data_IF_273272591342
#
_entry.id   IF_273272591342
#
_cell.length_a   1.000
_cell.length_b   1.000
_cell.length_c   1.000
_cell.angle_alpha   90.00
_cell.angle_beta   90.00
_cell.angle_gamma   90.00
#
_symmetry.space_group_name_H-M   'P 1'
#
loop_
_entity.id
_entity.type
_entity.pdbx_description
1 polymer ?
#
# COMPACT_ATOMS: atom_id res chain seq x y z
N UNK A 1 -18.17 51.85 -21.00
CA UNK A 1 -17.65 50.60 -20.24
C UNK A 1 -17.64 50.44 -19.47
N UNK A 2 -18.54 48.88 -18.63
CA UNK A 2 -18.83 48.50 -17.12
C UNK A 2 -17.25 47.97 -16.86
N UNK A 3 -16.48 48.70 -15.70
CA UNK A 3 -15.56 47.17 -15.25
C UNK A 3 -15.95 46.30 -14.95
N UNK A 4 -15.05 45.13 -14.91
CA UNK A 4 -15.32 43.42 -14.67
C UNK A 4 -14.61 43.94 -13.12
N UNK A 5 -15.65 42.77 -11.98
CA UNK A 5 -15.33 42.96 -10.89
C UNK A 5 -14.30 41.53 -10.10
N UNK A 6 -13.74 42.18 -9.68
CA UNK A 6 -12.59 41.10 -9.14
C UNK A 6 -13.41 40.18 -8.16
N UNK A 7 -13.35 38.80 -8.86
CA UNK A 7 -13.98 37.21 -7.99
C UNK A 7 -13.02 37.32 -6.94
N UNK A 8 -13.41 37.34 -5.47
CA UNK A 8 -12.47 36.86 -4.32
C UNK A 8 -12.51 35.64 -4.50
N UNK A 9 -10.97 35.05 -4.38
CA UNK A 9 -10.43 33.46 -4.45
C UNK A 9 -11.31 33.13 -2.89
N UNK A 10 -12.04 31.80 -3.41
CA UNK A 10 -12.79 31.30 -2.37
C UNK A 10 -12.00 30.37 -1.47
N UNK A 11 -11.84 30.67 0.06
CA UNK A 11 -10.92 30.28 1.02
C UNK A 11 -12.10 29.04 1.55
N UNK A 12 -11.41 27.95 1.42
CA UNK A 12 -11.55 26.56 1.60
C UNK A 12 -11.80 26.70 3.19
N UNK A 13 -13.76 26.80 3.65
CA UNK A 13 -13.80 26.13 5.05
C UNK A 13 -14.64 25.31 5.23
N UNK A 14 -13.82 24.05 4.95
CA UNK A 14 -14.81 23.05 5.49
C UNK A 14 -15.50 23.34 6.96
N UNK A 15 -17.06 24.09 6.82
CA UNK A 15 -17.52 23.65 7.87
C UNK A 15 -18.58 22.34 8.20
N UNK A 16 -18.14 21.73 9.10
CA UNK A 16 -18.43 20.12 9.65
C UNK A 16 -19.74 20.51 9.81
N UNK A 17 -20.78 20.61 8.72
CA UNK A 17 -22.37 20.39 9.16
C UNK A 17 -22.69 19.54 9.93
N UNK A 18 -22.33 19.03 11.40
CA UNK A 18 -23.14 17.47 11.99
C UNK A 18 -24.38 18.09 11.81
N UNK A 19 -25.33 17.31 10.67
CA UNK A 19 -26.70 16.81 10.66
C UNK A 19 -26.86 16.06 11.46
N UNK A 20 -27.63 15.68 12.27
CA UNK A 20 -27.95 14.94 12.89
C UNK A 20 -28.96 14.15 12.29
N UNK A 21 -28.79 12.79 12.13
CA UNK A 21 -29.26 12.11 11.49
C UNK A 21 -30.55 11.48 12.58
N UNK A 22 -31.45 12.05 11.65
CA UNK A 22 -33.24 12.06 12.61
C UNK A 22 -33.27 10.47 12.35
N UNK A 23 -33.53 10.02 13.73
CA UNK A 23 -34.07 8.17 14.12
C UNK A 23 -34.93 8.00 13.56
N UNK A 24 -35.37 7.38 12.60
CA UNK A 24 -36.27 6.30 11.74
C UNK A 24 -36.60 5.15 12.95
N UNK A 25 -37.65 5.38 13.19
CA UNK A 25 -38.32 4.68 13.92
C UNK A 25 -38.72 2.76 13.95
N UNK A 26 -38.00 2.30 13.04
CA UNK A 26 -37.87 0.63 13.40
C UNK A 26 -37.57 0.04 14.48
N UNK A 27 -37.98 -0.97 15.25
CA UNK A 27 -38.13 -1.60 15.90
C UNK A 27 -36.98 -2.83 15.88
N UNK A 28 -35.44 -2.42 15.14
CA UNK A 28 -34.14 -2.92 14.92
C UNK A 28 -33.05 -1.45 14.81
N UNK A 29 -32.87 -1.46 16.66
CA UNK A 29 -31.72 -0.45 16.46
C UNK A 29 -30.57 -0.43 15.87
N UNK A 30 -30.75 -1.10 14.53
CA UNK A 30 -29.11 -1.02 13.24
C UNK A 30 -29.58 0.02 12.14
N UNK A 31 -29.13 0.81 11.89
CA UNK A 31 -29.46 1.50 10.30
C UNK A 31 -28.47 0.54 9.50
N UNK A 32 -29.20 0.36 8.35
CA UNK A 32 -28.38 0.05 7.35
C UNK A 32 -26.92 -0.08 6.81
N UNK A 33 -26.93 1.36 6.75
CA UNK A 33 -25.42 2.45 6.76
C UNK A 33 -24.17 2.01 7.61
N UNK A 34 -24.56 1.45 9.42
CA UNK A 34 -23.90 0.87 9.69
C UNK A 34 -23.33 -0.62 9.35
N UNK A 35 -24.09 -0.91 8.54
CA UNK A 35 -22.91 -2.16 7.61
C UNK A 35 -22.39 -1.94 6.64
N UNK A 36 -22.32 -0.42 6.38
CA UNK A 36 -21.59 -0.30 5.06
C UNK A 36 -20.05 0.05 5.81
N UNK A 37 -19.07 -0.52 5.27
CA UNK A 37 -17.54 -0.41 5.20
C UNK A 37 -17.45 0.77 5.05
N UNK A 38 -17.03 1.47 5.98
CA UNK A 38 -16.21 2.85 5.32
C UNK A 38 -15.02 2.90 4.25
N UNK A 39 -15.11 3.59 2.99
CA UNK A 39 -14.36 3.38 2.00
C UNK A 39 -13.17 3.45 2.64
N UNK A 40 -11.88 2.04 2.44
CA UNK A 40 -11.05 1.52 2.92
C UNK A 40 -9.97 3.05 2.07
N UNK A 41 -8.93 3.83 2.33
CA UNK A 41 -8.31 4.40 1.80
C UNK A 41 -7.24 3.47 1.27
N UNK A 42 -6.86 2.91 -0.06
CA UNK A 42 -5.80 2.21 -0.11
C UNK A 42 -4.53 2.97 -0.20
N UNK A 43 -4.03 2.26 0.62
CA UNK A 43 -2.45 2.43 1.48
C UNK A 43 -1.49 2.26 0.34
N UNK A 44 -1.34 3.33 -0.54
CA UNK A 44 -0.13 3.40 -1.38
C UNK A 44 0.75 3.44 -1.06
N UNK A 45 1.19 4.00 0.00
CA UNK A 45 2.57 4.38 0.48
C UNK A 45 3.50 2.93 0.74
N UNK A 46 2.49 2.15 1.36
CA UNK A 46 2.83 0.91 1.77
C UNK A 46 2.80 -0.30 1.09
N UNK A 47 2.07 -0.24 -0.46
CA UNK A 47 2.16 -1.07 -1.67
C UNK A 47 3.20 -0.64 -2.13
N UNK A 48 3.85 0.79 -2.47
CA UNK A 48 5.30 0.85 -2.93
C UNK A 48 6.28 1.04 -2.38
N UNK A 49 6.18 0.94 -1.18
CA UNK A 49 6.93 -0.06 -0.16
C UNK A 49 7.50 -1.58 0.06
N UNK A 50 6.08 -2.07 -0.64
CA UNK A 50 6.13 -3.46 -0.35
C UNK A 50 7.40 -3.61 -1.79
N UNK A 51 6.43 -2.64 -3.12
CA UNK A 51 7.37 -3.44 -4.37
C UNK A 51 8.56 -2.88 -4.56
N UNK A 52 9.21 -1.94 -3.95
CA UNK A 52 10.18 -1.72 -3.61
C UNK A 52 11.40 -2.74 -2.94
N UNK A 53 11.15 -3.20 -1.88
CA UNK A 53 11.36 -4.57 -1.38
C UNK A 53 11.68 -5.82 -2.00
N UNK A 54 10.69 -5.96 -2.80
CA UNK A 54 10.68 -7.06 -3.53
C UNK A 54 11.35 -7.07 -4.65
N UNK A 55 11.69 -5.63 -5.24
CA UNK A 55 12.57 -5.77 -6.44
C UNK A 55 13.77 -5.84 -5.89
N UNK A 56 14.29 -4.96 -4.70
CA UNK A 56 15.66 -5.15 -3.87
C UNK A 56 15.67 -6.01 -3.72
N UNK A 57 15.10 -7.02 -2.92
CA UNK A 57 15.20 -8.57 -2.48
C UNK A 57 15.53 -9.51 -3.79
N UNK A 58 14.85 -9.29 -4.82
CA UNK A 58 14.85 -10.44 -5.77
C UNK A 58 15.87 -10.06 -6.46
N UNK A 59 16.45 -8.38 -6.67
CA UNK A 59 17.98 -8.30 -7.67
C UNK A 59 19.10 -8.61 -6.73
N UNK A 60 18.77 -8.42 -5.30
CA UNK A 60 19.88 -9.27 -4.43
C UNK A 60 20.05 -11.15 -4.34
N UNK A 61 18.96 -11.39 -4.63
CA UNK A 61 19.28 -12.68 -5.12
C UNK A 61 19.50 -13.35 -5.98
N UNK A 62 19.15 -12.60 -7.20
CA UNK A 62 19.67 -12.82 -8.68
C UNK A 62 21.23 -12.40 -8.60
N UNK A 63 21.62 -11.42 -7.96
CA UNK A 63 22.97 -10.97 -8.10
C UNK A 63 23.85 -12.43 -6.98
N UNK A 64 23.43 -12.16 -5.88
CA UNK A 64 24.05 -13.69 -5.40
C UNK A 64 23.87 -14.75 -5.81
N UNK A 65 23.28 -15.41 -6.53
CA UNK A 65 22.97 -16.46 -7.26
C UNK A 65 23.97 -16.40 -8.57
N UNK A 66 23.97 -15.57 -9.24
CA UNK A 66 25.06 -14.97 -10.26
C UNK A 66 26.55 -15.44 -9.44
N UNK A 67 26.73 -14.81 -8.61
CA UNK A 67 28.51 -14.55 -7.86
C UNK A 67 28.49 -16.49 -7.55
N UNK A 68 27.70 -16.98 -7.31
CA UNK A 68 27.70 -18.55 -6.57
C UNK A 68 28.18 -19.57 -7.70
N UNK A 69 27.07 -19.05 -8.65
CA UNK A 69 27.42 -19.68 -10.21
C UNK A 69 28.45 -19.62 -10.49
N UNK A 70 29.35 -18.77 -10.29
CA UNK A 70 30.38 -18.43 -10.97
C UNK A 70 30.70 -18.14 -12.26
N UNK A 71 29.31 -17.78 -12.94
CA UNK A 71 29.08 -16.74 -14.16
C UNK A 71 29.83 -15.30 -14.00
N UNK A 72 29.54 -14.96 -12.89
CA UNK A 72 30.74 -13.19 -12.89
C UNK A 72 32.00 -14.03 -11.66
N UNK A 73 32.94 -14.02 -12.14
CA UNK A 73 34.33 -15.11 -11.89
C UNK A 73 34.79 -13.58 -12.06
N UNK A 74 34.44 -12.98 -10.50
CA UNK A 74 35.56 -11.97 -9.87
C UNK A 74 36.23 -12.93 -8.54
N UNK A 75 37.41 -13.37 -8.95
CA UNK A 75 38.09 -14.20 -8.17
C UNK A 75 38.43 -14.10 -6.82
N UNK A 76 38.27 -12.37 -6.02
CA UNK A 76 38.07 -12.20 -4.99
C UNK A 76 36.58 -12.09 -4.37
N UNK A 77 36.11 -12.21 -4.79
CA UNK A 77 34.46 -12.19 -4.33
C UNK A 77 33.14 -13.27 -4.29
N UNK A 78 34.08 -14.45 -4.83
CA UNK A 78 33.01 -15.71 -4.53
C UNK A 78 32.62 -16.26 -3.18
N UNK A 79 33.66 -15.62 -2.43
CA UNK A 79 32.53 -16.07 -0.84
C UNK A 79 31.74 -15.14 -0.44
N UNK A 80 31.84 -13.96 -1.25
CA UNK A 80 30.93 -12.72 -0.68
C UNK A 80 29.38 -13.15 -1.42
N UNK A 81 29.04 -14.25 -2.46
CA UNK A 81 27.65 -14.14 -2.67
C UNK A 81 26.27 -14.00 -1.31
N UNK A 82 26.83 -15.30 -0.50
CA UNK A 82 25.78 -16.31 0.65
C UNK A 82 25.55 -14.83 1.26
N UNK A 83 26.14 -13.65 1.54
CA UNK A 83 25.10 -12.33 1.91
C UNK A 83 24.40 -11.69 1.63
N UNK A 84 24.62 -12.12 0.30
CA UNK A 84 23.68 -11.00 -1.05
C UNK A 84 22.49 -12.26 -1.31
N UNK A 85 22.35 -13.55 -1.12
CA UNK A 85 21.40 -14.06 -1.21
C UNK A 85 20.49 -14.21 0.30
N UNK A 86 21.12 -14.25 1.72
CA UNK A 86 20.90 -14.32 2.82
C UNK A 86 20.17 -12.99 2.91
N UNK A 87 20.49 -11.81 2.97
CA UNK A 87 19.91 -10.45 2.69
C UNK A 87 18.62 -10.10 1.78
N UNK A 88 18.83 -10.51 0.46
CA UNK A 88 17.82 -10.66 -0.48
C UNK A 88 16.69 -11.45 0.12
N UNK A 89 17.06 -12.93 0.82
CA UNK A 89 15.69 -13.74 0.98
C UNK A 89 15.18 -12.85 2.00
N UNK A 90 15.78 -12.39 3.37
CA UNK A 90 15.30 -11.43 4.14
C UNK A 90 14.24 -9.74 3.53
N UNK A 91 14.94 -9.41 2.36
CA UNK A 91 13.96 -8.50 2.02
C UNK A 91 12.78 -8.86 1.13
N UNK A 92 13.30 -10.18 0.75
CA UNK A 92 11.79 -10.75 -0.21
C UNK A 92 10.79 -11.35 0.46
N UNK A 93 11.03 -11.39 1.72
CA UNK A 93 10.08 -12.36 2.59
C UNK A 93 8.51 -11.37 2.41
N UNK A 94 9.07 -10.29 3.26
CA UNK A 94 7.93 -8.98 3.73
C UNK A 94 7.55 -8.25 2.19
N UNK A 95 8.18 -8.43 1.42
CA UNK A 95 8.12 -7.68 0.54
C UNK A 95 6.94 -8.49 -1.11
N UNK A 96 6.86 -9.91 -0.92
CA UNK A 96 6.31 -10.90 -2.05
C UNK A 96 5.16 -10.73 -1.28
N UNK A 97 5.57 -11.09 0.48
CA UNK A 97 3.68 -10.93 1.21
C UNK A 97 2.85 -10.13 0.93
N UNK A 98 3.52 -8.74 1.02
CA UNK A 98 2.58 -7.63 0.57
C UNK A 98 2.14 -7.57 -0.58
N UNK A 99 3.50 -7.38 -1.71
CA UNK A 99 2.91 -7.83 -3.19
C UNK A 99 1.19 -8.78 -2.78
N UNK A 100 1.87 -10.03 -2.65
CA UNK A 100 0.39 -11.05 -2.47
C UNK A 100 -1.03 -10.56 -2.02
N UNK A 101 -0.97 -10.02 -0.81
CA UNK A 101 -2.16 -9.10 -0.24
C UNK A 101 -2.53 -8.25 -1.09
N UNK A 102 -2.07 -7.58 -1.84
CA UNK A 102 -2.18 -6.29 -3.02
C UNK A 102 -2.92 -6.78 -4.37
N UNK A 103 -2.19 -7.77 -4.49
CA UNK A 103 -2.59 -8.66 -6.00
C UNK A 103 -4.05 -9.21 -5.57
N UNK A 104 -4.43 -10.07 -4.24
CA UNK A 104 -5.59 -10.30 -4.01
C UNK A 104 -6.95 -9.01 -3.75
N UNK A 105 -6.40 -8.32 -3.22
CA UNK A 105 -7.24 -7.04 -2.82
C UNK A 105 -7.27 -6.18 -4.14
N UNK A 106 -6.26 -6.58 -5.63
CA UNK A 106 -6.82 -5.83 -6.26
C UNK A 106 -7.25 -6.84 -7.40
N UNK A 107 -7.63 -7.93 -7.10
CA UNK A 107 -8.63 -8.78 -7.89
C UNK A 107 -10.47 -8.82 -7.30
N UNK A 108 -10.35 -8.15 -6.13
CA UNK A 108 -11.85 -8.07 -5.76
C UNK A 108 -12.09 -9.18 -5.48
N UNK A 109 -11.36 -9.98 -4.46
CA UNK A 109 -11.35 -11.15 -3.68
C UNK A 109 -12.39 -11.31 -2.76
N UNK A 110 -13.82 -11.65 -1.92
CA UNK A 110 -14.57 -11.41 -1.52
C UNK A 110 -13.70 -11.82 0.00
N UNK A 111 -13.42 -11.00 1.05
CA UNK A 111 -13.02 -11.04 2.40
C UNK A 111 -11.10 -10.03 2.14
N UNK A 112 -10.80 -9.81 1.28
CA UNK A 112 -9.75 -9.26 1.18
C UNK A 112 -9.90 -7.47 1.10
N UNK A 113 -9.64 -6.81 2.18
CA UNK A 113 -9.60 -5.45 1.87
C UNK A 113 -8.22 -4.84 2.00
N UNK A 114 -8.01 -3.64 1.35
CA UNK A 114 -6.61 -2.94 1.91
C UNK A 114 -6.94 -2.28 3.20
N UNK A 115 -7.78 -2.33 3.86
CA UNK A 115 -7.63 -1.90 5.34
C UNK A 115 -6.98 -2.87 6.11
N UNK A 116 -7.04 -4.03 5.68
CA UNK A 116 -5.86 -5.35 6.31
C UNK A 116 -4.36 -4.72 6.29
N UNK A 117 -3.95 -3.68 5.58
CA UNK A 117 -2.78 -3.71 5.29
C UNK A 117 -2.23 -2.53 6.62
N UNK A 118 -1.18 -2.67 7.46
CA UNK A 118 -1.30 -1.78 8.24
C UNK A 118 -0.49 -0.59 7.41
N UNK A 119 -0.91 0.75 7.93
CA UNK A 119 -0.97 1.95 7.17
C UNK A 119 0.83 2.26 7.98
N UNK A 120 1.59 2.69 6.95
CA UNK A 120 2.65 3.35 7.62
C UNK A 120 2.85 4.58 7.71
N UNK A 121 2.41 5.09 8.61
CA UNK A 121 2.23 6.48 9.19
C UNK A 121 4.03 7.38 9.02
#
# INVERSE_FOLDING_TARGET
MPKVPKIPKAKNVFKHRRRFIELHDDDNGFSNEQFERPPSEIPYKSIVLAIFLFVVGSTGIIIGALIETGYIQAADWLDRGMPFLILGLILFIPGSYHVYLAWYAWHNTPGYDFGMIPDLD
#
